data_IF_871147957257
#
_entry.id   IF_871147957257
#
_cell.length_a   1.000
_cell.length_b   1.000
_cell.length_c   1.000
_cell.angle_alpha   90.00
_cell.angle_beta   90.00
_cell.angle_gamma   90.00
#
_symmetry.space_group_name_H-M   'P 1'
#
loop_
_entity.id
_entity.type
_entity.pdbx_description
1 polymer ?
#
# COMPACT_ATOMS: atom_id res chain seq x y z
N UNK A 1 1.83 -18.71 -12.35
CA UNK A 1 2.92 -18.98 -11.14
C UNK A 1 3.94 -17.95 -10.99
N UNK A 2 4.35 -17.87 -12.01
CA UNK A 2 5.88 -17.19 -12.89
C UNK A 2 5.87 -15.97 -12.43
N UNK A 3 4.47 -14.90 -12.25
CA UNK A 3 4.68 -13.39 -11.85
C UNK A 3 4.21 -12.91 -10.27
N UNK A 4 4.11 -14.29 -9.35
CA UNK A 4 3.79 -14.21 -8.47
C UNK A 4 4.92 -13.42 -7.24
N UNK A 5 4.25 -12.65 -6.15
CA UNK A 5 5.11 -11.66 -5.51
C UNK A 5 5.58 -12.72 -3.95
N UNK A 6 6.47 -13.51 -3.70
CA UNK A 6 6.98 -14.51 -2.59
C UNK A 6 6.67 -13.11 -1.63
N UNK A 7 6.39 -13.79 -0.22
CA UNK A 7 6.58 -13.68 0.83
C UNK A 7 7.86 -14.59 1.62
N UNK A 8 8.64 -14.12 2.57
CA UNK A 8 10.07 -14.58 3.62
C UNK A 8 8.72 -15.79 3.94
N UNK A 9 9.29 -16.75 3.94
CA UNK A 9 8.71 -18.29 4.92
C UNK A 9 8.48 -17.80 6.62
N UNK A 10 7.47 -17.79 7.06
CA UNK A 10 7.14 -18.10 8.63
C UNK A 10 7.50 -19.86 9.29
N UNK A 11 8.10 -19.52 10.11
CA UNK A 11 8.57 -21.22 10.73
C UNK A 11 7.23 -21.52 11.25
N UNK A 12 7.11 -22.79 11.05
CA UNK A 12 5.88 -23.63 12.00
C UNK A 12 4.33 -22.04 11.60
N UNK A 13 4.40 -21.68 10.57
CA UNK A 13 3.14 -20.90 9.79
C UNK A 13 2.82 -21.60 8.10
N UNK A 14 2.08 -22.66 8.43
CA UNK A 14 1.58 -22.98 6.92
C UNK A 14 1.06 -21.94 5.50
N UNK A 15 1.55 -22.27 4.47
CA UNK A 15 1.63 -21.01 3.60
C UNK A 15 1.72 -19.69 3.96
N UNK A 16 2.53 -19.61 4.69
CA UNK A 16 2.99 -18.51 5.42
C UNK A 16 3.77 -17.19 3.91
N UNK A 17 4.63 -18.26 3.19
CA UNK A 17 4.87 -17.46 1.82
C UNK A 17 4.03 -17.02 0.71
N UNK A 18 2.44 -17.52 1.24
CA UNK A 18 1.71 -16.75 0.55
C UNK A 18 0.88 -15.43 0.57
N UNK A 19 0.78 -14.39 -0.40
CA UNK A 19 0.02 -13.44 -0.46
C UNK A 19 -0.51 -13.27 -1.90
N UNK A 20 -1.97 -12.50 -2.50
CA UNK A 20 -2.44 -12.90 -3.99
C UNK A 20 -2.35 -11.14 -4.49
N UNK A 21 -0.72 -11.48 -4.72
CA UNK A 21 -0.20 -10.19 -5.23
C UNK A 21 1.00 -10.69 -6.33
N UNK A 22 1.22 -9.89 -7.46
CA UNK A 22 1.61 -10.05 -8.72
C UNK A 22 2.27 -8.65 -9.08
N UNK A 23 3.73 -9.31 -9.52
CA UNK A 23 4.49 -8.28 -10.53
C UNK A 23 4.16 -7.80 -11.76
N UNK A 24 4.34 -6.42 -11.86
CA UNK A 24 3.49 -5.94 -13.51
C UNK A 24 4.65 -5.24 -13.83
N UNK A 25 5.16 -5.35 -15.07
CA UNK A 25 6.15 -4.67 -15.93
C UNK A 25 5.56 -3.12 -16.12
N UNK A 26 6.23 -2.21 -15.59
CA UNK A 26 6.12 -0.91 -16.38
C UNK A 26 6.64 -0.78 -17.70
N UNK A 27 6.45 0.61 -18.32
CA UNK A 27 6.84 0.97 -19.20
C UNK A 27 8.26 1.48 -18.94
N UNK A 28 9.11 2.08 -17.45
CA UNK A 28 9.67 2.16 -17.46
C UNK A 28 11.07 1.27 -16.86
N UNK A 29 10.17 0.00 -16.64
CA UNK A 29 10.94 -1.29 -16.13
C UNK A 29 10.44 -2.17 -15.60
N UNK A 30 11.16 -3.54 -15.74
CA UNK A 30 10.50 -4.79 -15.12
C UNK A 30 9.83 -4.49 -13.56
N UNK A 31 8.97 -4.93 -13.30
CA UNK A 31 8.25 -5.51 -11.85
C UNK A 31 8.09 -3.94 -11.15
N UNK A 32 7.66 -2.53 -12.19
CA UNK A 32 7.47 -1.39 -11.78
C UNK A 32 6.30 -1.43 -10.67
N UNK A 33 5.38 -2.24 -10.70
CA UNK A 33 4.32 -2.58 -9.94
C UNK A 33 3.97 -4.00 -9.75
N UNK A 34 3.20 -3.65 -8.20
CA UNK A 34 2.46 -4.79 -7.99
C UNK A 34 1.00 -4.77 -7.81
N UNK A 35 0.49 -5.51 -8.28
CA UNK A 35 -0.55 -5.79 -8.26
C UNK A 35 -1.36 -6.33 -7.30
N UNK A 36 -2.12 -6.05 -6.14
CA UNK A 36 -2.79 -6.84 -5.11
C UNK A 36 -4.20 -6.59 -4.99
N UNK A 37 -4.92 -7.61 -4.62
CA UNK A 37 -6.13 -7.62 -4.03
C UNK A 37 -6.14 -6.31 -2.38
N UNK A 38 -7.21 -5.52 -2.67
CA UNK A 38 -7.38 -5.37 -1.09
C UNK A 38 -7.20 -6.23 0.46
N UNK A 39 -6.79 -5.81 1.49
CA UNK A 39 -6.16 -6.80 2.31
C UNK A 39 -7.28 -7.44 3.01
N UNK A 40 -7.93 -8.85 3.07
CA UNK A 40 -8.57 -9.43 3.86
C UNK A 40 -8.54 -9.03 5.35
N UNK A 41 -9.38 -9.33 6.38
CA UNK A 41 -8.66 -9.09 8.20
C UNK A 41 -7.68 -10.24 8.00
N UNK A 42 -7.88 -11.42 7.59
CA UNK A 42 -6.70 -12.38 8.17
C UNK A 42 -5.02 -12.13 6.85
N UNK A 43 -5.33 -11.22 5.86
CA UNK A 43 -4.16 -11.26 5.10
C UNK A 43 -3.48 -9.55 5.79
N UNK A 44 -3.53 -8.79 6.58
CA UNK A 44 -3.53 -7.67 6.94
C UNK A 44 -1.81 -7.66 7.12
N UNK A 45 -1.41 -8.97 8.06
CA UNK A 45 -0.53 -8.68 8.63
C UNK A 45 0.79 -9.29 7.34
N UNK A 46 0.45 -9.94 6.27
CA UNK A 46 1.01 -10.48 4.96
C UNK A 46 0.70 -9.35 3.94
N UNK A 47 0.39 -8.48 3.93
CA UNK A 47 0.05 -6.99 3.52
C UNK A 47 1.11 -6.35 3.77
N UNK A 48 1.27 -6.15 5.00
CA UNK A 48 2.48 -5.33 5.74
C UNK A 48 3.82 -6.38 5.35
N UNK A 49 3.83 -6.99 5.36
CA UNK A 49 4.92 -7.98 5.16
C UNK A 49 5.97 -7.72 3.34
N UNK A 50 4.59 -7.86 2.77
CA UNK A 50 4.72 -7.64 1.50
C UNK A 50 5.55 -6.05 1.25
N UNK A 51 4.98 -5.09 1.82
CA UNK A 51 5.15 -3.43 1.85
C UNK A 51 7.18 -3.82 2.52
N UNK A 52 7.00 -4.49 3.21
CA UNK A 52 8.70 -4.01 3.85
C UNK A 52 9.48 -4.77 3.25
N UNK A 53 9.25 -6.05 2.95
CA UNK A 53 9.94 -7.07 1.96
C UNK A 53 10.53 -6.37 0.25
N UNK A 54 9.34 -5.85 -0.20
CA UNK A 54 9.87 -5.08 -1.42
C UNK A 54 10.21 -3.96 -1.15
N UNK A 55 10.50 -3.06 -0.06
CA UNK A 55 10.74 -1.40 0.60
C UNK A 55 9.86 -0.80 -0.18
N UNK A 56 8.66 -0.91 -0.73
CA UNK A 56 7.80 -0.47 -1.12
C UNK A 56 7.18 0.71 -0.33
N UNK A 57 7.63 2.36 -0.99
CA UNK A 57 7.54 3.43 -0.18
C UNK A 57 6.03 3.72 -0.42
N UNK A 58 5.58 3.41 -1.59
CA UNK A 58 4.18 3.91 -1.98
C UNK A 58 3.03 3.29 -2.32
N UNK A 59 2.29 3.01 -2.12
CA UNK A 59 1.20 2.29 -2.29
C UNK A 59 -0.43 2.78 -2.72
N UNK A 60 -1.02 1.98 -3.57
CA UNK A 60 -2.10 3.52 -4.26
C UNK A 60 -3.61 2.47 -3.99
N UNK A 61 -4.34 3.07 -3.89
CA UNK A 61 -5.73 2.43 -3.26
C UNK A 61 -6.90 3.32 -4.64
N UNK A 62 -7.23 2.16 -5.18
CA UNK A 62 -8.49 2.50 -6.84
C UNK A 62 -9.68 1.98 -6.32
N UNK A 63 -9.89 2.66 -4.50
CA UNK A 63 -11.29 2.32 -4.51
C UNK A 63 -12.65 3.06 -3.92
N UNK A 64 -13.56 2.66 -4.68
CA UNK A 64 -14.74 3.66 -4.43
C UNK A 64 -15.41 2.95 -3.04
N UNK A 65 -14.65 3.66 -1.63
CA UNK A 65 -15.09 3.41 -0.78
C UNK A 65 -16.53 4.12 -0.28
N UNK A 66 -17.47 3.62 -1.17
CA UNK A 66 -19.23 4.44 -0.52
C UNK A 66 -19.62 4.20 1.22
N UNK A 67 -18.76 3.30 1.38
CA UNK A 67 -18.84 2.98 3.01
C UNK A 67 -17.29 2.76 3.60
N UNK A 68 -17.13 3.48 4.33
CA UNK A 68 -15.92 3.41 5.07
C UNK A 68 -15.74 1.65 6.05
N UNK A 69 -17.32 1.52 6.47
CA UNK A 69 -17.67 0.40 7.40
C UNK A 69 -17.25 -0.71 6.65
N UNK A 70 -17.30 -1.21 5.35
CA UNK A 70 -17.15 -2.11 4.46
C UNK A 70 -16.06 -2.01 4.29
N UNK A 71 -14.76 -1.30 4.34
CA UNK A 71 -13.55 -1.36 3.69
C UNK A 71 -12.49 -2.07 5.08
N UNK A 72 -11.91 -3.40 5.06
CA UNK A 72 -11.49 -3.73 6.38
C UNK A 72 -9.72 -2.35 6.20
N UNK A 73 -9.98 -1.59 7.26
CA UNK A 73 -8.86 -0.65 7.86
C UNK A 73 -7.44 -1.50 7.75
N UNK A 74 -6.71 -1.54 7.30
CA UNK A 74 -5.17 -2.72 7.49
C UNK A 74 -4.56 -1.72 7.88
N UNK A 75 -4.54 -0.52 8.23
CA UNK A 75 -3.83 0.53 8.79
C UNK A 75 -4.17 1.25 10.18
N UNK A 76 -2.89 1.45 11.00
CA UNK A 76 -3.15 2.49 11.79
C UNK A 76 -4.02 3.78 12.11
N UNK A 77 -4.96 3.99 12.61
CA UNK A 77 -6.35 4.95 12.22
C UNK A 77 -5.76 6.45 13.22
N UNK A 78 -4.35 5.66 14.46
CA UNK A 78 -4.77 7.17 15.67
C UNK A 78 -3.10 7.43 15.23
N UNK A 79 -3.05 9.07 14.83
CA UNK A 79 -1.75 9.61 14.63
C UNK A 79 -0.64 9.85 15.76
N UNK A 80 0.16 9.40 15.71
CA UNK A 80 1.49 8.97 16.59
C UNK A 80 1.00 7.79 17.44
N UNK A 81 0.43 7.23 16.98
CA UNK A 81 0.48 5.78 18.22
C UNK A 81 0.51 4.71 17.10
N UNK A 82 1.79 3.77 17.41
CA UNK A 82 2.42 2.44 16.70
C UNK A 82 1.30 1.67 16.71
N UNK A 83 1.12 0.65 15.76
CA UNK A 83 0.67 -0.21 15.62
C UNK A 83 1.02 -1.67 14.94
N UNK A 84 1.20 -2.64 15.95
CA UNK A 84 1.88 -3.67 15.94
C UNK A 84 0.90 -4.81 14.79
N UNK A 85 1.97 -5.51 13.72
CA UNK A 85 1.21 -6.09 12.26
C UNK A 85 2.42 -7.00 12.65
N UNK A 86 1.95 -8.38 13.19
CA UNK A 86 3.18 -9.49 13.62
C UNK A 86 4.52 -9.00 14.17
N UNK A 87 5.96 -8.92 12.97
CA UNK A 87 7.01 -8.77 13.44
C UNK A 87 7.16 -7.11 13.23
N UNK A 88 5.83 -6.82 12.68
CA UNK A 88 6.25 -5.41 12.01
C UNK A 88 5.37 -4.18 12.65
N UNK A 89 5.78 -3.27 12.83
CA UNK A 89 5.62 -2.04 13.96
C UNK A 89 4.87 -0.62 12.68
N UNK A 90 3.52 -0.35 12.69
CA UNK A 90 2.95 0.53 11.60
C UNK A 90 3.00 1.70 12.08
N UNK A 91 3.31 3.16 12.19
CA UNK A 91 2.85 4.41 13.19
C UNK A 91 2.29 5.06 11.59
N UNK A 92 0.99 5.90 11.34
CA UNK A 92 0.36 7.30 10.83
C UNK A 92 1.33 8.62 11.49
N UNK A 93 1.99 9.27 11.01
CA UNK A 93 2.38 10.32 10.74
C UNK A 93 1.19 11.29 10.40
N UNK A 94 0.92 11.32 9.40
CA UNK A 94 0.04 12.48 9.04
C UNK A 94 -1.52 11.83 7.31
N UNK A 95 -2.19 12.30 7.69
CA UNK A 95 -3.22 12.36 6.98
C UNK A 95 -3.55 13.41 6.17
N UNK A 96 -3.93 13.82 5.06
CA UNK A 96 -4.29 14.92 4.02
C UNK A 96 -5.32 14.60 3.00
N UNK A 97 -6.47 15.60 2.83
CA UNK A 97 -7.28 15.37 1.37
C UNK A 97 -6.79 16.27 0.50
N UNK A 98 -6.55 16.06 -0.52
CA UNK A 98 -6.88 17.31 -1.54
C UNK A 98 -7.07 16.56 -2.84
N UNK A 99 -8.13 17.18 -3.62
CA UNK A 99 -8.96 17.57 -5.15
C UNK A 99 -8.94 15.83 -5.37
N UNK A 100 -9.71 14.94 -3.57
CA UNK A 100 -10.26 13.91 -4.02
C UNK A 100 -9.26 12.72 -3.79
N UNK A 101 -8.06 12.93 -3.77
CA UNK A 101 -6.96 12.28 -3.14
C UNK A 101 -7.07 12.50 -1.40
N UNK A 102 -6.96 11.51 -1.03
CA UNK A 102 -6.16 11.66 0.40
C UNK A 102 -5.10 10.79 0.39
N UNK A 103 -4.00 11.36 1.17
CA UNK A 103 -2.56 10.62 1.82
C UNK A 103 -2.70 10.72 2.79
N UNK A 104 -2.21 9.53 3.21
CA UNK A 104 -1.50 9.16 4.70
C UNK A 104 -0.06 8.46 4.19
N UNK A 105 0.27 9.15 5.60
CA UNK A 105 1.91 8.45 5.74
C UNK A 105 2.35 8.18 7.00
N UNK A 106 2.93 6.84 6.67
CA UNK A 106 3.38 6.09 7.62
C UNK A 106 5.23 5.61 7.89
N UNK A 107 4.94 5.16 9.19
CA UNK A 107 6.47 4.76 9.30
C UNK A 107 6.43 3.16 9.65
N UNK A 108 7.19 2.60 8.56
CA UNK A 108 7.00 1.25 9.36
C UNK A 108 8.76 0.69 9.18
N UNK A 109 8.51 -0.03 10.70
CA UNK A 109 10.14 -0.66 11.05
C UNK A 109 9.97 -2.09 11.42
N UNK A 110 11.09 -2.87 11.55
CA UNK A 110 10.56 -4.65 12.21
C UNK A 110 10.98 -4.26 13.55
N UNK A 111 11.15 -2.95 14.14
CA UNK A 111 11.42 -2.83 15.58
C UNK A 111 10.10 -1.99 16.12
N UNK A 112 9.83 -2.54 17.57
CA UNK A 112 9.01 -1.39 18.14
C UNK A 112 9.09 -0.07 18.46
N UNK A 113 10.29 0.19 18.39
CA UNK A 113 10.88 1.66 18.49
C UNK A 113 10.54 2.72 17.57
N UNK A 114 9.97 2.45 16.02
CA UNK A 114 10.56 2.80 15.00
C UNK A 114 11.89 3.17 14.25
N UNK A 115 12.88 2.61 15.06
CA UNK A 115 13.92 2.26 14.65
C UNK A 115 14.20 1.24 13.34
N UNK A 116 14.96 2.43 12.50
CA UNK A 116 15.48 2.22 10.96
C UNK A 116 13.84 2.13 10.06
N UNK A 117 12.96 2.86 10.35
CA UNK A 117 11.97 2.89 9.73
C UNK A 117 11.61 3.48 8.38
N UNK A 118 11.13 2.97 7.39
CA UNK A 118 10.62 3.25 6.48
C UNK A 118 9.25 4.01 6.47
N UNK A 119 9.73 5.48 5.34
CA UNK A 119 8.85 6.34 5.15
C UNK A 119 7.74 5.61 3.85
N UNK A 120 6.17 5.06 3.98
CA UNK A 120 5.05 4.52 3.79
C UNK A 120 4.01 5.38 3.07
N UNK A 121 3.77 5.95 1.85
CA UNK A 121 2.59 6.64 1.32
C UNK A 121 1.11 5.80 0.87
N UNK A 122 0.30 6.33 1.32
CA UNK A 122 -0.79 5.35 0.99
C UNK A 122 -1.58 6.70 0.31
N UNK A 123 -1.68 6.71 -1.16
CA UNK A 123 -2.69 7.33 -1.67
C UNK A 123 -4.05 7.08 -1.78
N UNK A 124 -4.83 7.20 -1.55
CA UNK A 124 -6.36 6.75 -1.65
C UNK A 124 -7.12 7.82 -2.35
N UNK A 125 -7.65 7.10 -3.92
CA UNK A 125 -8.49 7.83 -4.68
C UNK A 125 -9.67 7.98 -4.54
N UNK A 126 -10.63 8.38 -4.15
CA UNK A 126 -11.84 8.38 -3.70
C UNK A 126 -12.83 8.73 -4.61
N UNK A 127 -12.27 9.14 -5.65
CA UNK A 127 -13.67 9.70 -7.04
C UNK A 127 -13.77 8.76 -7.67
N UNK A 128 -13.05 8.05 -7.86
CA UNK A 128 -13.22 6.64 -8.73
C UNK A 128 -14.10 5.78 -8.33
N UNK A 129 -15.08 6.19 -9.72
CA UNK A 129 -16.27 5.44 -9.37
C UNK A 129 -16.63 4.22 -10.14
N UNK A 130 -17.17 3.22 -9.23
CA UNK A 130 -17.20 1.50 -9.66
C UNK A 130 -17.51 1.71 -10.96
N UNK A 131 -16.85 0.47 -11.80
CA UNK A 131 -17.10 0.67 -13.06
C UNK A 131 -17.30 1.62 -14.06
N UNK A 132 -17.14 2.91 -13.62
CA UNK A 132 -17.12 4.16 -14.23
C UNK A 132 -15.84 4.64 -14.39
N UNK A 133 -15.43 5.78 -15.79
CA UNK A 133 -14.02 6.59 -16.14
C UNK A 133 -14.43 7.75 -15.20
N UNK A 134 -13.32 8.06 -14.67
CA UNK A 134 -13.35 9.42 -13.67
C UNK A 134 -14.05 10.28 -14.34
N UNK A 135 -14.90 11.62 -13.55
CA UNK A 135 -15.50 12.28 -14.66
C UNK A 135 -14.81 13.20 -15.50
N UNK A 136 -13.18 13.28 -14.95
CA UNK A 136 -12.00 14.31 -15.43
C UNK A 136 -10.99 13.59 -15.12
N UNK A 137 -10.11 13.32 -15.71
CA UNK A 137 -8.73 13.45 -16.12
C UNK A 137 -7.59 13.86 -15.24
N UNK A 138 -8.04 15.32 -14.52
CA UNK A 138 -7.33 16.04 -13.62
C UNK A 138 -7.02 15.24 -12.51
N UNK A 139 -7.41 14.84 -11.56
CA UNK A 139 -7.42 13.57 -10.96
C UNK A 139 -6.45 12.42 -10.62
N UNK A 140 -7.24 11.83 -11.76
CA UNK A 140 -5.84 10.54 -12.23
C UNK A 140 -4.33 11.51 -12.17
N UNK A 141 -4.31 11.96 -13.55
CA UNK A 141 -3.00 13.15 -13.85
C UNK A 141 -2.43 13.50 -12.17
N UNK A 142 -2.74 13.99 -11.53
CA UNK A 142 -2.89 14.50 -9.89
C UNK A 142 -2.41 13.60 -9.37
N UNK A 143 -2.84 12.09 -9.14
CA UNK A 143 -2.90 10.77 -8.75
C UNK A 143 -0.87 10.43 -9.08
N UNK A 144 -0.91 10.57 -10.33
CA UNK A 144 0.35 9.54 -11.39
C UNK A 144 1.12 10.65 -10.93
N UNK A 145 1.23 11.85 -10.88
CA UNK A 145 2.05 12.93 -10.38
C UNK A 145 3.18 13.04 -9.02
N UNK A 146 1.65 12.52 -7.86
CA UNK A 146 2.09 12.28 -6.36
C UNK A 146 2.71 11.00 -6.37
N UNK A 147 2.17 9.63 -7.11
CA UNK A 147 2.56 8.45 -6.87
C UNK A 147 4.39 8.67 -7.18
N UNK A 148 4.42 8.78 -8.44
CA UNK A 148 5.62 8.81 -9.39
C UNK A 148 7.24 10.03 -8.78
N UNK A 149 6.32 11.06 -7.48
CA UNK A 149 7.33 12.33 -6.96
C UNK A 149 8.02 11.06 -5.57
N UNK A 150 6.50 9.87 -4.88
CA UNK A 150 6.66 9.26 -3.56
C UNK A 150 8.08 8.47 -4.16
N UNK A 151 7.36 7.82 -5.32
CA UNK A 151 8.57 7.12 -5.50
C UNK A 151 9.76 7.31 -5.89
N UNK A 152 10.26 8.50 -6.45
CA UNK A 152 11.69 8.89 -6.52
C UNK A 152 12.42 9.74 -5.26
N UNK A 153 11.60 9.88 -4.50
CA UNK A 153 12.27 10.24 -2.96
C UNK A 153 12.10 9.44 -2.36
N UNK A 154 12.04 8.20 -2.40
CA UNK A 154 11.83 7.22 -1.61
C UNK A 154 12.55 5.82 -1.53
N UNK A 155 12.86 5.55 -3.08
CA UNK A 155 13.21 4.49 -3.96
C UNK A 155 12.33 3.95 -4.93
N UNK A 156 13.63 4.06 -5.82
CA UNK A 156 12.64 3.30 -7.19
C UNK A 156 11.93 1.80 -7.32
N UNK A 157 11.68 1.80 -6.15
CA UNK A 157 11.04 0.10 -5.60
C UNK A 157 9.79 -0.01 -6.22
N UNK A 158 8.88 -0.84 -6.62
CA UNK A 158 7.81 -1.29 -6.83
C UNK A 158 6.50 -0.40 -6.68
N UNK A 159 5.70 0.02 -7.08
CA UNK A 159 4.37 0.99 -6.73
C UNK A 159 3.11 -0.33 -6.43
N UNK A 160 2.90 -0.27 -5.28
CA UNK A 160 1.89 -1.22 -4.77
C UNK A 160 0.62 -0.56 -4.93
N UNK A 161 -0.27 -1.26 -5.99
CA UNK A 161 -1.57 -1.25 -6.45
C UNK A 161 -2.64 -1.86 -5.75
N UNK A 162 -3.25 -1.67 -5.27
CA UNK A 162 -4.70 -2.25 -3.81
C UNK A 162 -5.99 -2.00 -4.85
N UNK A 163 -6.44 -2.95 -5.27
CA UNK A 163 -7.78 -2.71 -5.65
C UNK A 163 -8.85 -3.59 -5.46
N UNK A 164 -10.00 -3.20 -5.48
CA UNK A 164 -10.83 -4.54 -4.86
C UNK A 164 -11.46 -5.70 -5.65
#
# INVERSE_FOLDING_TARGET
ECNRVPLEYVSGVENSDYINAVFVHGYLGRNYFIATQTPLPNTINDFWRLVHAQKSSTIVLLNNVKDETSFPRFWPTNTGEPTQYDSLTVQMDSETEENGIRTRKFVLSPYPDLSDGQVVNIFHYTKWADHRVPPNADGIISLTSLVENSRKSHGQQPIIVACR
#
